data_IF_900985138608
#
_entry.id   IF_900985138608
#
_cell.length_a   1.000
_cell.length_b   1.000
_cell.length_c   1.000
_cell.angle_alpha   90.00
_cell.angle_beta   90.00
_cell.angle_gamma   90.00
#
_symmetry.space_group_name_H-M   'P 1'
#
loop_
_entity.id
_entity.type
_entity.pdbx_description
1 polymer ?
#
# COMPACT_ATOMS: atom_id res chain seq x y z
N UNK A 1 2.98 13.11 15.31
CA UNK A 1 3.70 11.98 14.32
C UNK A 1 1.85 11.96 13.85
N UNK A 2 2.76 11.37 12.04
CA UNK A 2 1.29 11.79 11.26
C UNK A 2 1.46 10.01 11.21
N UNK A 3 0.60 9.43 11.10
CA UNK A 3 -0.05 8.24 10.60
C UNK A 3 -0.98 7.94 9.40
N UNK A 4 -0.64 6.89 8.63
CA UNK A 4 -1.50 6.84 7.60
C UNK A 4 -2.08 5.17 7.66
N UNK A 5 -3.34 5.08 8.02
CA UNK A 5 -3.77 3.69 7.86
C UNK A 5 -4.63 3.30 7.42
N UNK A 6 -4.94 1.98 7.04
CA UNK A 6 -6.22 1.43 5.99
C UNK A 6 -6.85 0.02 6.65
N UNK A 7 -7.25 -0.47 5.56
CA UNK A 7 -7.32 -1.86 6.09
C UNK A 7 -7.88 -3.14 5.03
N UNK A 8 -7.59 -3.87 4.95
CA UNK A 8 -7.32 -5.11 3.87
C UNK A 8 -8.92 -5.53 3.59
N UNK A 9 -9.36 -4.99 2.07
CA UNK A 9 -10.41 -5.81 1.97
C UNK A 9 -10.82 -6.37 1.23
N UNK A 10 -9.98 -7.51 0.38
CA UNK A 10 -9.75 -8.50 0.14
C UNK A 10 -8.55 -9.12 -0.03
N UNK A 11 -8.46 -10.26 0.20
CA UNK A 11 -6.91 -11.10 0.31
C UNK A 11 -7.62 -12.01 -1.22
N UNK A 12 -6.98 -12.54 -2.36
CA UNK A 12 -7.23 -13.46 -2.90
C UNK A 12 -5.72 -14.31 -3.58
N UNK A 13 -5.75 -15.21 -4.36
CA UNK A 13 -4.75 -16.07 -4.29
C UNK A 13 -4.43 -16.28 -5.89
N UNK A 14 -3.04 -15.82 -6.21
CA UNK A 14 -2.53 -15.24 -7.61
C UNK A 14 -1.29 -16.76 -7.48
N UNK A 15 -1.94 -17.47 -8.65
CA UNK A 15 -0.85 -18.40 -9.07
C UNK A 15 0.03 -18.25 -9.76
N UNK A 16 1.37 -18.76 -9.73
CA UNK A 16 2.49 -18.66 -10.89
C UNK A 16 2.09 -18.00 -11.95
N UNK A 17 2.41 -16.94 -13.17
CA UNK A 17 2.20 -16.58 -14.42
C UNK A 17 1.31 -15.96 -13.95
N UNK A 18 0.36 -15.64 -13.53
CA UNK A 18 -1.24 -14.83 -13.52
C UNK A 18 -0.81 -13.34 -12.81
N UNK A 19 -1.22 -12.42 -13.87
CA UNK A 19 -1.05 -11.20 -13.83
C UNK A 19 -1.92 -10.39 -12.48
N UNK A 20 -1.43 -9.67 -11.83
CA UNK A 20 -2.04 -8.10 -10.91
C UNK A 20 -2.05 -7.15 -11.54
N UNK A 21 -3.40 -6.15 -11.21
CA UNK A 21 -3.44 -5.25 -11.32
C UNK A 21 -3.75 -4.80 -13.28
N UNK A 22 -4.03 -3.68 -13.33
CA UNK A 22 -4.10 -3.58 -14.81
C UNK A 22 -3.63 -3.55 -15.57
N UNK A 23 -3.35 -3.47 -16.73
CA UNK A 23 -2.60 -3.53 -17.81
C UNK A 23 -1.43 -3.94 -17.45
N UNK A 24 -1.53 -5.55 -17.23
CA UNK A 24 -0.70 -7.06 -16.91
C UNK A 24 0.28 -5.97 -15.82
N UNK A 25 0.28 -4.98 -14.97
CA UNK A 25 1.52 -4.41 -14.07
C UNK A 25 2.27 -5.29 -13.71
N UNK A 26 1.81 -6.66 -12.75
CA UNK A 26 2.78 -7.66 -12.63
C UNK A 26 2.39 -9.03 -12.58
N UNK A 27 3.81 -9.93 -12.83
CA UNK A 27 3.22 -11.13 -13.38
C UNK A 27 4.18 -11.77 -11.90
N UNK A 28 3.12 -12.69 -11.36
CA UNK A 28 3.61 -13.06 -9.97
C UNK A 28 4.51 -14.48 -10.27
N UNK A 29 6.02 -14.60 -10.07
CA UNK A 29 6.71 -15.01 -10.02
C UNK A 29 6.45 -16.65 -9.78
N UNK A 30 5.52 -16.94 -8.27
CA UNK A 30 5.47 -17.75 -7.63
C UNK A 30 3.65 -17.74 -7.44
N UNK A 31 3.12 -19.02 -6.62
CA UNK A 31 1.59 -18.53 -6.01
C UNK A 31 2.05 -17.72 -5.04
N UNK A 32 1.04 -16.92 -4.77
CA UNK A 32 1.35 -15.44 -4.17
C UNK A 32 0.10 -15.05 -3.81
N UNK A 33 0.29 -14.64 -2.36
CA UNK A 33 -1.18 -13.79 -1.68
C UNK A 33 -1.00 -12.50 -1.70
N UNK A 34 -2.37 -12.07 -2.30
CA UNK A 34 -2.13 -10.49 -2.80
C UNK A 34 -3.09 -10.42 -1.59
N UNK A 35 -3.11 -8.77 -1.16
CA UNK A 35 -4.41 -8.16 -0.61
C UNK A 35 -4.64 -6.75 -0.70
N UNK A 36 -6.11 -6.16 -1.14
CA UNK A 36 -6.35 -5.12 -1.78
C UNK A 36 -6.38 -4.04 -0.36
N UNK A 37 -6.37 -2.78 -0.95
CA UNK A 37 -6.31 -2.14 -0.22
C UNK A 37 -7.08 -0.85 -0.60
N UNK A 38 -7.89 -0.17 -0.17
CA UNK A 38 -8.40 0.90 -0.90
C UNK A 38 -8.32 2.38 -0.61
N UNK A 39 -6.74 2.19 -1.48
CA UNK A 39 -6.41 3.76 -1.75
C UNK A 39 -5.71 3.80 -2.88
N UNK A 40 -5.60 4.84 -3.54
CA UNK A 40 -4.49 4.88 -4.48
C UNK A 40 -4.58 6.57 -4.95
N UNK A 41 -3.83 6.77 -6.30
CA UNK A 41 -3.27 7.87 -6.47
C UNK A 41 -4.33 8.92 -6.43
N UNK A 42 -5.82 8.47 -6.46
CA UNK A 42 -6.69 9.85 -5.79
C UNK A 42 -6.70 10.25 -4.62
N UNK A 43 -6.24 9.43 -3.90
CA UNK A 43 -6.09 9.91 -2.37
C UNK A 43 -4.61 10.31 -2.05
N UNK A 44 -3.64 10.58 -2.73
CA UNK A 44 -2.28 11.08 -2.55
C UNK A 44 -1.70 10.37 -2.65
N UNK A 45 -1.54 8.80 -2.73
CA UNK A 45 -1.00 7.38 -2.69
C UNK A 45 -0.53 7.53 -4.26
N UNK A 46 0.99 8.23 -5.13
CA UNK A 46 1.28 8.47 -6.24
C UNK A 46 1.35 7.21 -6.63
N UNK A 47 1.59 6.86 -8.24
CA UNK A 47 2.02 5.83 -9.08
C UNK A 47 3.10 5.65 -8.89
N UNK A 48 4.20 6.51 -8.26
CA UNK A 48 5.59 6.16 -8.65
C UNK A 48 5.41 5.23 -7.10
N UNK A 49 4.58 5.15 -6.27
CA UNK A 49 5.16 4.34 -4.99
C UNK A 49 4.75 2.28 -5.49
N UNK A 50 4.24 2.50 -7.30
CA UNK A 50 4.06 0.68 -7.23
C UNK A 50 5.05 0.06 -8.01
N UNK A 51 5.09 -0.83 -8.72
CA UNK A 51 6.29 -1.64 -8.93
C UNK A 51 7.15 -2.05 -7.64
N UNK A 52 6.55 -2.37 -6.21
CA UNK A 52 7.82 -2.75 -5.47
C UNK A 52 8.35 -1.34 -4.88
N UNK A 53 8.32 -0.28 -5.28
CA UNK A 53 8.92 0.88 -4.44
C UNK A 53 8.75 1.20 -3.63
N UNK A 54 7.18 1.08 -3.24
CA UNK A 54 6.50 1.63 -1.93
C UNK A 54 6.17 -0.14 -1.41
N UNK A 55 6.20 0.32 0.36
CA UNK A 55 5.52 -0.66 0.92
C UNK A 55 4.72 -0.69 2.12
N UNK A 56 4.01 -0.97 2.39
CA UNK A 56 2.94 -1.06 3.52
C UNK A 56 3.52 -2.26 4.73
N UNK A 57 3.05 -1.37 6.28
CA UNK A 57 3.37 -2.46 7.19
C UNK A 57 1.89 -3.03 8.01
N UNK A 58 1.74 -4.68 7.83
CA UNK A 58 0.97 -5.47 8.13
C UNK A 58 1.29 -6.38 8.94
N UNK A 59 0.60 -6.12 9.83
CA UNK A 59 1.09 -6.91 11.86
C UNK A 59 2.62 -7.22 11.93
N UNK A 60 3.16 -5.99 11.65
CA UNK A 60 4.58 -5.77 11.96
C UNK A 60 5.42 -6.23 10.93
N UNK A 61 4.94 -6.66 10.02
CA UNK A 61 6.07 -6.93 8.33
C UNK A 61 5.30 -6.07 7.09
N UNK A 62 6.31 -5.99 6.68
CA UNK A 62 6.48 -5.00 5.40
C UNK A 62 5.69 -5.94 4.33
N UNK A 63 4.93 -5.53 3.27
CA UNK A 63 4.35 -5.59 2.35
C UNK A 63 4.89 -4.67 1.27
N UNK A 64 5.05 -5.17 -0.07
CA UNK A 64 5.45 -4.56 -1.11
C UNK A 64 4.41 -3.95 -1.91
N UNK A 65 4.19 -3.15 -2.28
CA UNK A 65 3.21 -2.46 -3.37
C UNK A 65 3.50 -3.39 -4.64
N UNK A 66 2.76 -4.08 -5.20
CA UNK A 66 2.71 -5.41 -6.29
C UNK A 66 1.76 -4.13 -7.56
N UNK A 67 2.52 -4.33 -8.47
CA UNK A 67 1.61 -3.94 -9.80
C UNK A 67 1.53 -1.89 -10.30
N UNK A 68 0.57 -1.95 -10.73
CA UNK A 68 0.29 -0.54 -11.02
C UNK A 68 -0.16 -0.03 -9.73
N UNK A 69 -0.61 1.35 -9.29
CA UNK A 69 -1.35 1.95 -8.07
C UNK A 69 -2.47 2.42 -9.46
N UNK A 70 -3.81 1.94 -8.72
CA UNK A 70 -4.58 2.15 -9.43
C UNK A 70 -5.21 3.79 -8.86
N UNK A 71 -6.59 4.05 -9.78
CA UNK A 71 -7.22 5.31 -8.91
C UNK A 71 -7.76 5.18 -7.47
N UNK A 72 -8.17 4.43 -7.11
CA UNK A 72 -8.90 4.44 -5.76
C UNK A 72 -8.53 2.87 -5.06
N UNK A 73 -7.82 2.04 -5.43
CA UNK A 73 -6.81 1.07 -4.93
C UNK A 73 -6.10 0.76 -5.56
N UNK A 74 -4.89 -0.04 -4.39
CA UNK A 74 -3.68 -0.67 -4.65
C UNK A 74 -3.84 -2.19 -4.07
N UNK A 75 -2.85 -2.58 -4.38
CA UNK A 75 -2.25 -4.44 -4.28
C UNK A 75 -0.86 -4.27 -3.63
N UNK A 76 -0.92 -5.28 -2.46
CA UNK A 76 0.16 -5.76 -2.02
C UNK A 76 0.57 -6.93 -1.35
N UNK A 77 1.85 -7.27 -1.46
CA UNK A 77 2.00 -9.33 -1.67
C UNK A 77 2.20 -9.33 0.06
N UNK A 78 1.40 -10.35 0.36
CA UNK A 78 1.08 -10.63 1.55
C UNK A 78 1.62 -12.07 1.91
N UNK A 79 2.38 -12.31 0.78
CA UNK A 79 2.54 -14.48 0.49
C UNK A 79 3.37 -14.66 2.24
N UNK A 80 4.21 -13.83 2.68
CA UNK A 80 4.96 -14.12 3.95
C UNK A 80 4.30 -13.75 5.24
N UNK A 81 2.89 -12.76 4.90
CA UNK A 81 2.34 -12.43 6.58
C UNK A 81 1.17 -13.11 6.61
N UNK A 82 0.85 -13.02 7.64
CA UNK A 82 -0.32 -14.16 8.85
C UNK A 82 -1.14 -12.84 8.38
N UNK A 83 -2.39 -12.59 7.63
CA UNK A 83 -3.07 -11.62 7.86
C UNK A 83 -4.71 -12.20 7.43
N UNK A 84 -5.87 -11.04 7.49
CA UNK A 84 -7.20 -11.54 7.10
C UNK A 84 -7.50 -10.19 6.58
N UNK A 85 -8.87 -10.22 6.10
CA UNK A 85 -9.61 -9.26 5.44
C UNK A 85 -10.17 -8.92 6.68
N UNK A 86 -9.89 -7.39 6.67
CA UNK A 86 -10.23 -6.40 7.74
C UNK A 86 -9.08 -5.68 8.83
N UNK A 87 -7.69 -6.42 9.13
CA UNK A 87 -6.55 -6.54 8.95
C UNK A 87 -6.18 -4.82 9.06
N UNK A 88 -5.52 -4.51 9.57
CA UNK A 88 -4.88 -2.59 9.72
C UNK A 88 -3.68 -3.02 9.30
N UNK A 89 -3.63 -1.70 8.44
CA UNK A 89 -2.49 -1.52 7.10
C UNK A 89 -1.96 -0.27 7.61
N UNK A 90 -0.62 0.06 7.98
CA UNK A 90 -0.12 1.19 8.01
C UNK A 90 0.76 1.45 6.76
N UNK A 91 0.37 2.92 5.73
CA UNK A 91 1.41 3.52 5.16
C UNK A 91 2.66 3.79 5.96
N UNK A 92 2.47 4.63 6.73
CA UNK A 92 3.50 5.13 7.50
C UNK A 92 2.89 5.87 9.15
N UNK A 93 3.93 5.71 10.00
CA UNK A 93 3.66 5.57 11.59
C UNK A 93 4.92 6.18 12.38
N UNK A 94 4.79 5.26 13.28
CA UNK A 94 6.18 5.55 13.94
C UNK A 94 6.87 4.50 13.54
N UNK A 95 7.27 3.49 12.91
CA UNK A 95 7.69 2.43 12.77
C UNK A 95 8.28 2.86 11.09
N UNK A 96 7.47 3.12 10.59
CA UNK A 96 7.74 3.20 8.99
C UNK A 96 7.12 5.03 9.16
N UNK A 97 7.89 6.02 8.74
CA UNK A 97 8.19 7.56 9.46
C UNK A 97 7.06 7.40 7.52
N UNK A 98 6.62 8.50 8.02
CA UNK A 98 6.09 9.34 6.44
C UNK A 98 7.40 9.59 5.79
N UNK A 99 8.79 10.17 6.03
CA UNK A 99 9.84 10.61 5.85
C UNK A 99 9.99 9.53 4.69
N UNK A 100 10.21 8.06 5.55
CA UNK A 100 10.71 6.83 5.09
C UNK A 100 9.71 6.55 3.76
N UNK A 101 8.54 6.47 4.29
CA UNK A 101 7.64 6.33 2.82
C UNK A 101 7.61 6.94 1.78
N UNK A 102 7.97 8.11 1.86
CA UNK A 102 7.87 9.36 0.83
C UNK A 102 9.07 8.92 0.06
N UNK A 103 10.16 8.40 0.71
CA UNK A 103 11.28 8.28 0.05
C UNK A 103 11.47 6.91 -0.38
N UNK A 104 10.59 6.45 -0.43
CA UNK A 104 10.30 4.89 -1.03
C UNK A 104 9.34 5.00 -2.87
N UNK A 105 9.34 6.48 -2.73
CA UNK A 105 9.36 6.50 -4.27
C UNK A 105 9.31 8.22 -4.78
N UNK A 106 10.84 8.36 -4.06
CA UNK A 106 11.38 9.58 -4.53
C UNK A 106 10.89 10.65 -4.02
N UNK A 107 9.97 10.77 -2.82
CA UNK A 107 9.23 12.07 -2.71
C UNK A 107 9.95 12.63 -1.24
N UNK A 108 9.01 13.28 -0.87
CA UNK A 108 9.13 14.40 0.50
C UNK A 108 8.05 13.93 1.42
N UNK A 109 8.22 14.21 2.78
CA UNK A 109 7.13 14.23 3.80
C UNK A 109 6.25 15.13 3.09
N UNK A 110 6.61 16.69 3.15
CA UNK A 110 5.95 17.36 3.18
C UNK A 110 4.98 17.00 2.08
N UNK A 111 5.19 16.59 1.01
CA UNK A 111 4.97 16.28 -0.27
C UNK A 111 3.42 15.50 -0.44
N UNK A 112 3.95 13.91 -0.03
CA UNK A 112 3.05 13.27 0.73
C UNK A 112 2.00 13.42 1.42
N UNK A 113 1.78 14.12 2.24
CA UNK A 113 1.11 14.73 3.50
C UNK A 113 0.13 16.26 2.81
N UNK A 114 0.72 16.75 2.00
CA UNK A 114 -0.53 17.61 1.31
C UNK A 114 -0.89 17.15 0.41
N UNK A 115 -0.65 16.06 -0.05
CA UNK A 115 -1.66 15.84 -1.19
C UNK A 115 -2.26 14.44 -0.96
N UNK A 116 -2.52 13.96 0.62
CA UNK A 116 -3.25 13.97 0.70
C UNK A 116 -5.02 13.88 0.38
N UNK A 117 -5.67 12.54 -0.62
CA UNK A 117 -7.12 13.32 -0.69
C UNK A 117 -7.94 13.59 0.52
N UNK A 118 -9.00 14.14 0.17
CA UNK A 118 -10.48 14.53 1.22
C UNK A 118 -11.25 13.21 1.76
N UNK A 119 -10.81 12.50 0.74
CA UNK A 119 -11.88 10.94 1.06
C UNK A 119 -11.05 10.31 2.90
N UNK A 120 -9.82 10.77 2.80
CA UNK A 120 -9.07 10.00 4.52
C UNK A 120 -9.44 10.93 5.04
N UNK A 121 -9.91 10.47 6.16
CA UNK A 121 -10.10 10.79 7.76
C UNK A 121 -9.27 11.49 8.56
N UNK A 122 -8.94 12.56 8.66
CA UNK A 122 -8.32 12.99 9.66
C UNK A 122 -8.42 13.35 11.02
N UNK A 123 -7.83 12.30 11.75
CA UNK A 123 -7.72 12.55 13.16
C UNK A 123 -6.66 13.21 13.80
N UNK A 124 -6.86 14.30 14.86
CA UNK A 124 -5.38 14.40 15.52
C UNK A 124 -5.82 14.27 16.48
N UNK A 125 -4.55 13.65 16.71
CA UNK A 125 -4.17 13.52 18.81
C UNK A 125 -2.93 13.71 18.96
N UNK A 126 -3.61 13.90 20.70
CA UNK A 126 -2.06 14.97 21.65
C UNK A 126 -1.44 13.42 22.22
#
# INVERSE_FOLDING_TARGET
ICVLESSITQIHQVKKGNFVGYDHGWQAPQNTQIATLPLGHADGIGRHFGHHKGSVMINGKKAPIVGNVCMDLLMVDVTSIDCEEGDKVKFFGELNTASTFALQGNSISYELITGLGSRIKRIVKE
#
